data_IF_078408650043
#
_entry.id   IF_078408650043
#
_cell.length_a   1.000
_cell.length_b   1.000
_cell.length_c   1.000
_cell.angle_alpha   90.00
_cell.angle_beta   90.00
_cell.angle_gamma   90.00
#
_symmetry.space_group_name_H-M   'P 1'
#
loop_
_entity.id
_entity.type
_entity.pdbx_description
1 polymer ?
#
# COMPACT_ATOMS: atom_id res chain seq x y z
N UNK A 1 22.61 10.49 1.10
CA UNK A 1 22.12 8.80 0.87
C UNK A 1 21.91 7.99 2.68
N UNK A 2 23.02 8.47 3.09
CA UNK A 2 23.27 7.77 4.39
C UNK A 2 21.63 7.90 5.44
N UNK A 3 21.36 9.02 5.44
CA UNK A 3 19.92 8.63 6.26
C UNK A 3 18.36 8.18 5.34
N UNK A 4 18.17 8.04 4.64
CA UNK A 4 17.61 7.60 3.80
C UNK A 4 17.78 6.03 4.25
N UNK A 5 18.91 5.24 3.89
CA UNK A 5 19.38 4.02 4.15
C UNK A 5 19.47 3.39 5.63
N UNK A 6 19.32 4.37 6.75
CA UNK A 6 19.25 4.24 8.14
C UNK A 6 17.84 4.01 7.99
N UNK A 7 16.81 4.64 7.45
CA UNK A 7 15.40 5.14 8.27
C UNK A 7 14.79 3.53 7.12
N UNK A 8 15.46 3.48 5.88
CA UNK A 8 15.20 1.78 5.22
C UNK A 8 15.02 0.69 5.98
N UNK A 9 16.86 0.73 6.47
CA UNK A 9 17.20 -0.50 7.54
C UNK A 9 16.08 -0.46 9.00
N UNK A 10 15.93 0.39 9.46
CA UNK A 10 15.08 0.74 10.61
C UNK A 10 13.57 -0.07 10.46
N UNK A 11 12.91 0.34 8.82
CA UNK A 11 11.94 0.01 8.80
C UNK A 11 11.73 -1.41 8.36
N UNK A 12 13.24 -1.76 8.14
CA UNK A 12 13.10 -3.55 7.74
C UNK A 12 13.10 -4.13 8.77
N UNK A 13 13.88 -3.62 9.65
CA UNK A 13 14.12 -4.32 11.40
C UNK A 13 12.71 -4.29 12.07
N UNK A 14 12.58 -2.94 12.00
CA UNK A 14 10.73 -3.10 12.67
C UNK A 14 9.55 -4.02 11.93
N UNK A 15 9.91 -4.44 10.55
CA UNK A 15 8.63 -4.95 9.59
C UNK A 15 9.26 -6.62 10.34
N UNK A 16 10.07 -6.82 10.40
CA UNK A 16 10.52 -8.43 10.91
C UNK A 16 10.10 -8.69 12.27
N UNK A 17 10.31 -7.67 13.35
CA UNK A 17 9.45 -8.08 14.67
C UNK A 17 8.15 -7.64 14.67
N UNK A 18 7.83 -7.01 13.74
CA UNK A 18 5.95 -6.81 13.98
C UNK A 18 5.44 -7.94 13.42
N UNK A 19 6.66 -8.76 12.12
CA UNK A 19 5.63 -10.02 11.32
C UNK A 19 4.97 -11.12 12.44
N UNK A 20 5.87 -11.49 13.07
CA UNK A 20 5.48 -12.49 14.16
C UNK A 20 4.59 -12.43 15.25
N UNK A 21 4.11 -11.44 15.65
CA UNK A 21 2.93 -10.40 16.83
C UNK A 21 1.85 -10.85 15.90
N UNK A 22 1.62 -10.04 14.26
CA UNK A 22 0.78 -9.81 13.18
C UNK A 22 0.08 -11.53 12.92
N UNK A 23 0.91 -12.34 12.03
CA UNK A 23 0.85 -13.77 11.93
C UNK A 23 0.28 -14.26 12.94
N UNK A 24 0.32 -14.15 13.91
CA UNK A 24 -0.61 -15.14 15.66
C UNK A 24 -1.59 -14.48 15.59
N UNK A 25 -1.74 -13.14 15.11
CA UNK A 25 -3.38 -12.33 15.54
C UNK A 25 -3.73 -12.75 14.46
N UNK A 26 -3.33 -12.84 13.01
CA UNK A 26 -4.22 -13.16 12.21
C UNK A 26 -4.90 -14.51 11.87
N UNK A 27 -4.25 -15.26 12.58
CA UNK A 27 -3.68 -16.92 12.67
C UNK A 27 -5.51 -17.17 13.85
N UNK A 28 -4.97 -16.21 14.82
CA UNK A 28 -6.04 -16.49 15.69
C UNK A 28 -7.30 -16.03 15.80
N UNK A 29 -7.39 -15.14 14.84
CA UNK A 29 -8.96 -14.70 13.98
C UNK A 29 -9.38 -15.55 12.78
N UNK A 30 -8.56 -16.41 12.59
CA UNK A 30 -9.33 -16.86 11.06
C UNK A 30 -8.95 -16.44 9.92
N UNK A 31 -7.98 -15.06 10.34
CA UNK A 31 -8.30 -14.39 8.42
C UNK A 31 -6.86 -15.07 8.38
N UNK A 32 -7.12 -15.93 6.98
CA UNK A 32 -6.35 -16.82 6.61
C UNK A 32 -7.41 -17.91 5.70
N UNK A 33 -6.62 -17.40 4.43
CA UNK A 33 -7.09 -18.79 3.57
C UNK A 33 -7.21 -20.12 3.89
N UNK A 34 -8.35 -20.82 4.26
CA UNK A 34 -8.16 -22.25 4.17
C UNK A 34 -8.45 -22.96 2.81
N UNK A 35 -7.89 -24.24 2.35
CA UNK A 35 -7.32 -24.28 1.03
C UNK A 35 -8.90 -25.14 0.29
N UNK A 36 -8.69 -24.90 -0.86
CA UNK A 36 -9.66 -25.98 -1.49
C UNK A 36 -8.91 -27.29 -0.93
N UNK A 37 -9.61 -28.31 -1.50
CA UNK A 37 -9.38 -29.76 -1.47
C UNK A 37 -9.08 -30.44 -2.49
N UNK A 38 -9.83 -29.58 -3.89
CA UNK A 38 -9.76 -30.03 -5.12
C UNK A 38 -8.61 -29.47 -5.85
N UNK A 39 -7.36 -28.83 -5.53
CA UNK A 39 -6.19 -28.24 -6.89
C UNK A 39 -5.40 -28.72 -6.90
N UNK A 40 -4.79 -28.92 -7.53
CA UNK A 40 -3.37 -29.41 -7.93
C UNK A 40 -2.55 -29.61 -6.87
N UNK A 41 -1.59 -30.75 -6.94
CA UNK A 41 -0.96 -30.90 -5.85
C UNK A 41 0.46 -29.92 -5.35
N UNK A 42 0.94 -29.63 -6.08
CA UNK A 42 2.01 -28.16 -6.27
C UNK A 42 1.21 -26.93 -5.67
N UNK A 43 -0.16 -26.47 -5.16
CA UNK A 43 -0.99 -25.29 -4.45
C UNK A 43 -0.94 -25.89 -2.79
N UNK A 44 -0.95 -27.04 -1.95
CA UNK A 44 -1.14 -27.79 -1.12
C UNK A 44 0.05 -27.19 0.03
N UNK A 45 1.10 -26.33 -0.68
CA UNK A 45 2.70 -25.98 -0.22
C UNK A 45 1.87 -24.34 0.36
N UNK A 46 0.69 -23.85 0.02
CA UNK A 46 0.40 -22.72 0.81
C UNK A 46 -0.35 -22.54 1.67
N UNK A 47 -0.49 -23.65 2.59
CA UNK A 47 -1.05 -24.36 3.63
C UNK A 47 -1.03 -22.95 5.11
N UNK A 48 -2.01 -22.36 5.41
CA UNK A 48 -1.98 -21.33 6.64
C UNK A 48 -1.42 -20.09 6.52
N UNK A 49 -1.32 -19.58 5.37
CA UNK A 49 -0.98 -18.24 5.53
C UNK A 49 -1.49 -17.61 4.88
N UNK A 50 -1.51 -16.58 6.41
CA UNK A 50 -2.47 -15.69 6.22
C UNK A 50 -3.04 -14.21 5.19
N UNK A 51 -4.11 -14.51 4.88
CA UNK A 51 -4.85 -13.32 3.85
C UNK A 51 -4.34 -11.75 4.58
N UNK A 52 -4.45 -11.06 3.81
CA UNK A 52 -3.99 -9.26 4.11
C UNK A 52 -2.50 -9.38 4.60
N UNK A 53 -1.23 -10.03 4.01
CA UNK A 53 -0.04 -9.99 4.31
C UNK A 53 0.17 -8.36 3.89
N UNK A 54 -0.44 -7.56 2.67
CA UNK A 54 0.03 -6.17 3.00
C UNK A 54 0.35 -4.92 4.07
N UNK A 55 -0.56 -5.90 5.38
CA UNK A 55 -0.57 -4.87 6.89
C UNK A 55 0.77 -5.23 7.38
N UNK A 56 1.10 -6.23 6.77
CA UNK A 56 3.28 -6.37 7.09
C UNK A 56 4.15 -5.34 6.96
N UNK A 57 3.62 -4.53 5.93
CA UNK A 57 4.49 -3.99 4.99
C UNK A 57 3.75 -1.99 5.68
N UNK A 58 2.42 -2.21 5.13
CA UNK A 58 1.40 -1.07 5.43
C UNK A 58 2.47 -0.34 6.72
N UNK A 59 2.22 -1.25 8.06
CA UNK A 59 1.83 -1.28 9.19
C UNK A 59 3.23 -0.31 9.60
N UNK A 60 4.80 -0.84 9.57
CA UNK A 60 5.79 -0.67 9.64
C UNK A 60 6.17 1.00 8.86
N UNK A 61 6.08 1.03 7.44
CA UNK A 61 5.94 1.87 6.94
C UNK A 61 5.35 3.74 7.42
N UNK A 62 4.10 3.09 7.60
CA UNK A 62 3.20 4.17 8.57
C UNK A 62 3.93 4.69 9.65
N UNK A 63 4.00 3.85 10.36
CA UNK A 63 4.03 3.93 11.78
C UNK A 63 5.82 4.71 11.96
N UNK A 64 6.86 3.86 11.16
CA UNK A 64 8.11 4.91 10.90
C UNK A 64 7.96 5.94 10.30
N UNK A 65 7.45 6.19 8.94
CA UNK A 65 6.98 7.25 8.35
C UNK A 65 6.44 8.69 9.43
N UNK A 66 5.47 8.15 10.05
CA UNK A 66 4.66 8.88 11.08
C UNK A 66 5.26 9.46 12.42
N UNK A 67 5.82 8.48 12.52
CA UNK A 67 6.84 8.95 14.06
C UNK A 67 8.10 9.80 13.81
N UNK A 68 8.75 9.27 12.55
CA UNK A 68 9.70 10.46 12.16
C UNK A 68 9.42 11.61 11.71
N UNK A 69 7.90 12.00 11.56
CA UNK A 69 7.42 13.15 11.08
C UNK A 69 6.92 13.88 12.06
N UNK A 70 6.40 13.32 13.36
CA UNK A 70 6.27 13.84 14.48
C UNK A 70 7.23 14.22 15.19
N UNK A 71 8.35 13.19 15.20
CA UNK A 71 9.57 13.86 15.62
C UNK A 71 10.09 15.13 15.48
N UNK A 72 10.37 14.94 14.01
CA UNK A 72 10.91 16.10 13.03
C UNK A 72 9.67 18.15 13.75
N UNK A 73 8.57 17.28 13.72
CA UNK A 73 8.15 18.75 14.16
C UNK A 73 8.07 19.24 15.64
N UNK A 74 7.97 18.07 16.17
CA UNK A 74 8.42 18.01 17.79
C UNK A 74 9.42 18.95 18.12
N UNK A 75 10.68 18.36 17.69
CA UNK A 75 11.98 18.58 18.11
C UNK A 75 12.34 20.22 17.32
N UNK A 76 11.71 20.94 16.39
CA UNK A 76 11.39 21.33 15.58
C UNK A 76 11.11 23.00 16.32
N UNK A 77 9.84 22.50 17.18
CA UNK A 77 9.50 23.43 18.26
C UNK A 77 10.47 23.53 19.61
N UNK A 78 11.40 22.88 19.58
CA UNK A 78 12.02 22.93 20.89
C UNK A 78 13.13 23.31 21.22
N UNK A 79 14.22 22.81 19.75
CA UNK A 79 15.65 23.18 19.51
C UNK A 79 15.95 22.86 17.93
N UNK A 80 15.45 24.63 16.94
CA UNK A 80 15.12 24.33 15.37
C UNK A 80 16.79 24.96 15.50
N UNK A 81 17.84 24.84 16.33
CA UNK A 81 19.01 24.89 15.91
C UNK A 81 19.95 23.33 15.64
N UNK A 82 19.21 22.24 16.36
CA UNK A 82 19.80 21.18 16.27
C UNK A 82 19.60 20.30 15.15
N UNK A 83 18.36 21.09 14.63
CA UNK A 83 17.90 19.91 13.34
C UNK A 83 17.92 20.37 11.98
N UNK A 84 18.98 21.63 11.84
CA UNK A 84 19.23 21.89 9.88
C UNK A 84 19.76 20.99 9.53
N UNK A 85 20.57 19.49 9.84
CA UNK A 85 20.08 18.39 8.65
C UNK A 85 19.05 17.34 8.67
N UNK A 86 17.98 17.11 10.06
CA UNK A 86 16.72 16.49 9.46
C UNK A 86 15.57 17.23 8.77
N UNK A 87 15.94 18.59 9.15
CA UNK A 87 14.72 18.90 7.88
C UNK A 87 14.48 18.67 6.22
N UNK A 88 15.68 17.89 6.02
CA UNK A 88 15.88 17.72 4.75
C UNK A 88 15.36 16.28 4.45
N UNK A 89 15.34 15.51 5.78
CA UNK A 89 14.73 13.90 5.66
C UNK A 89 13.60 14.11 5.42
N UNK A 90 12.89 14.54 5.29
CA UNK A 90 11.07 14.74 5.27
C UNK A 90 10.42 15.64 3.98
N UNK A 91 10.99 15.00 3.23
CA UNK A 91 10.40 16.26 1.90
C UNK A 91 8.89 16.72 1.87
N UNK A 92 8.23 17.62 2.01
CA UNK A 92 6.99 17.81 1.76
C UNK A 92 6.06 16.91 0.93
N UNK A 93 6.57 16.68 -0.01
CA UNK A 93 6.55 15.21 -0.98
C UNK A 93 5.58 14.20 -0.04
N UNK A 94 6.55 13.53 0.95
CA UNK A 94 6.15 12.40 1.47
C UNK A 94 4.69 11.80 1.92
N UNK A 95 4.14 12.79 2.28
CA UNK A 95 2.89 12.46 2.67
C UNK A 95 1.83 11.67 1.64
N UNK A 96 2.29 12.75 0.58
CA UNK A 96 0.88 12.64 -0.91
C UNK A 96 1.44 10.71 -1.03
N UNK A 97 2.73 10.19 -1.48
CA UNK A 97 2.36 8.97 -1.67
C UNK A 97 2.06 7.82 -0.58
N UNK A 98 2.20 8.36 1.08
CA UNK A 98 1.68 7.54 2.10
C UNK A 98 0.27 7.68 2.59
N UNK A 99 -0.37 8.73 2.05
CA UNK A 99 -2.13 8.58 1.89
C UNK A 99 -2.24 7.92 0.80
N UNK A 100 -1.69 7.89 -0.31
CA UNK A 100 -1.96 7.00 -1.39
C UNK A 100 -1.82 5.34 -1.06
N UNK A 101 -0.94 5.08 -0.75
CA UNK A 101 -0.21 3.84 0.17
C UNK A 101 -1.39 3.06 0.63
N UNK A 102 -1.69 4.09 1.72
CA UNK A 102 -2.59 3.97 2.44
C UNK A 102 -3.69 3.27 1.98
N UNK A 103 -4.25 4.43 0.78
CA UNK A 103 -6.06 4.60 0.09
C UNK A 103 -5.91 3.13 -0.23
N UNK A 104 -4.99 2.79 -1.33
CA UNK A 104 -4.60 1.17 -2.05
C UNK A 104 -4.82 0.40 -0.91
N UNK A 105 -3.94 0.20 -0.26
CA UNK A 105 -3.62 -0.36 0.99
C UNK A 105 -5.04 -0.61 1.71
N UNK A 106 -5.99 0.44 2.15
CA UNK A 106 -7.30 -0.05 2.67
C UNK A 106 -8.24 -0.60 1.77
N UNK A 107 -8.10 -0.29 0.53
CA UNK A 107 -9.38 -0.49 -0.48
C UNK A 107 -8.92 -1.89 -0.80
N UNK A 108 -7.66 -2.50 -1.33
CA UNK A 108 -7.15 -3.97 -1.20
C UNK A 108 -7.51 -4.74 -0.04
N UNK A 109 -7.65 -4.15 1.34
CA UNK A 109 -7.92 -5.00 2.41
C UNK A 109 -8.96 -4.93 2.85
N UNK A 110 -10.07 -3.90 2.22
CA UNK A 110 -11.50 -4.16 2.42
C UNK A 110 -11.84 -5.01 1.52
N UNK A 111 -11.56 -4.92 0.27
CA UNK A 111 -11.49 -6.40 -0.57
C UNK A 111 -11.34 -7.93 -0.50
N UNK A 112 -10.10 -8.00 0.35
CA UNK A 112 -9.86 -9.28 1.15
C UNK A 112 -10.39 -9.92 2.45
N UNK A 113 -11.49 -8.64 2.54
CA UNK A 113 -12.19 -9.28 3.94
C UNK A 113 -13.38 -9.97 3.36
N UNK A 114 -13.96 -8.86 2.12
CA UNK A 114 -15.13 -9.67 2.14
C UNK A 114 -15.20 -10.41 0.88
N UNK A 115 -14.20 -11.27 0.58
CA UNK A 115 -13.30 -12.30 -0.29
C UNK A 115 -13.66 -13.08 1.09
N UNK A 116 -13.13 -13.18 2.46
CA UNK A 116 -13.03 -14.21 3.34
C UNK A 116 -14.79 -13.99 3.97
N UNK A 117 -15.25 -12.94 4.48
CA UNK A 117 -16.43 -12.87 4.59
C UNK A 117 -17.49 -14.17 4.25
N UNK A 118 -17.35 -13.51 2.60
CA UNK A 118 -18.65 -14.40 1.76
C UNK A 118 -18.31 -16.23 1.74
N UNK A 119 -16.69 -16.44 2.04
CA UNK A 119 -16.18 -17.66 2.00
C UNK A 119 -16.85 -18.32 3.41
N UNK A 120 -16.80 -17.78 4.52
CA UNK A 120 -17.59 -17.69 5.83
C UNK A 120 -18.57 -18.09 6.21
N UNK A 121 -19.38 -17.45 5.44
CA UNK A 121 -21.25 -17.49 4.96
C UNK A 121 -21.06 -18.80 4.12
N UNK A 122 -20.55 -19.06 3.16
CA UNK A 122 -20.77 -19.82 2.47
C UNK A 122 -21.05 -21.44 3.32
N UNK A 123 -19.82 -21.56 4.09
CA UNK A 123 -19.40 -22.52 4.67
C UNK A 123 -21.02 -22.98 6.35
N UNK A 124 -20.84 -21.51 6.36
CA UNK A 124 -22.43 -21.62 7.67
C UNK A 124 -23.70 -21.87 6.92
N UNK A 125 -23.51 -21.56 5.50
CA UNK A 125 -24.95 -22.36 4.95
C UNK A 125 -25.07 -23.61 3.93
N UNK A 126 -24.09 -24.17 4.25
CA UNK A 126 -24.08 -25.50 3.72
C UNK A 126 -23.71 -25.86 2.43
N UNK A 127 -23.31 -24.54 1.67
CA UNK A 127 -22.71 -24.39 0.57
C UNK A 127 -20.90 -24.56 0.16
N UNK A 128 -21.15 -25.45 -1.02
CA UNK A 128 -19.40 -25.76 -1.17
C UNK A 128 -18.44 -24.24 -1.45
N UNK A 129 -17.79 -24.28 -0.54
CA UNK A 129 -16.98 -22.85 -0.77
C UNK A 129 -15.89 -23.13 -1.93
N UNK A 130 -15.77 -24.06 -2.59
CA UNK A 130 -14.93 -24.22 -3.62
C UNK A 130 -15.27 -23.93 -5.00
N UNK A 131 -16.75 -23.55 -4.96
CA UNK A 131 -17.85 -23.08 -6.43
C UNK A 131 -18.14 -21.42 -6.11
N UNK A 132 -17.73 -21.04 -5.14
CA UNK A 132 -17.87 -19.61 -4.79
C UNK A 132 -16.60 -19.36 -4.63
N UNK A 133 -16.41 -19.02 -5.87
CA UNK A 133 -14.67 -17.74 -6.33
C UNK A 133 -14.40 -16.78 -5.36
N UNK A 134 -13.32 -16.10 -5.55
CA UNK A 134 -12.99 -14.65 -4.51
C UNK A 134 -13.90 -14.05 -4.85
N UNK A 135 -15.08 -13.65 -3.59
CA UNK A 135 -16.26 -12.68 -3.91
C UNK A 135 -15.94 -11.85 -3.56
N UNK A 136 -14.51 -10.58 -3.95
CA UNK A 136 -14.24 -9.42 -3.40
C UNK A 136 -15.37 -8.46 -4.12
N UNK A 137 -14.85 -6.92 -4.63
CA UNK A 137 -15.81 -5.90 -4.64
C UNK A 137 -16.01 -6.70 -6.36
N UNK A 138 -16.67 -5.89 -6.84
CA UNK A 138 -17.41 -5.75 -8.13
C UNK A 138 -15.87 -5.02 -8.73
N UNK A 139 -15.69 -5.74 -9.81
CA UNK A 139 -14.16 -5.40 -10.48
C UNK A 139 -13.99 -3.92 -11.05
N UNK A 140 -15.27 -3.56 -11.91
CA UNK A 140 -15.85 -2.14 -12.00
C UNK A 140 -15.83 -1.22 -10.90
N UNK A 141 -16.56 -1.50 -9.56
CA UNK A 141 -16.53 -0.75 -8.52
C UNK A 141 -14.78 -0.66 -7.84
N UNK A 142 -14.35 -1.81 -7.85
CA UNK A 142 -13.09 -1.38 -7.17
C UNK A 142 -12.15 -0.70 -7.81
N UNK A 143 -12.25 -1.01 -9.37
CA UNK A 143 -11.49 0.12 -10.69
C UNK A 143 -12.10 1.81 -10.20
N UNK A 144 -13.41 1.73 -10.16
CA UNK A 144 -13.74 3.22 -10.02
C UNK A 144 -12.83 4.06 -8.54
N UNK A 145 -12.82 2.97 -7.98
CA UNK A 145 -12.62 3.78 -6.50
C UNK A 145 -11.04 3.87 -6.43
N UNK A 146 -9.72 2.94 -7.27
CA UNK A 146 -8.39 3.13 -7.41
C UNK A 146 -8.51 4.57 -8.50
N UNK A 147 -9.68 4.92 -9.17
CA UNK A 147 -9.11 5.94 -10.33
C UNK A 147 -9.74 7.09 -9.78
N UNK A 148 -10.72 6.72 -8.60
CA UNK A 148 -11.00 8.28 -7.78
C UNK A 148 -9.76 8.32 -7.22
N UNK A 149 -8.98 7.50 -6.35
CA UNK A 149 -8.44 7.85 -5.11
C UNK A 149 -6.75 8.21 -6.11
N UNK A 150 -6.19 7.91 -7.68
CA UNK A 150 -5.54 7.86 -8.23
C UNK A 150 -5.88 9.41 -9.02
N UNK A 151 -6.71 9.56 -9.40
CA UNK A 151 -7.24 11.51 -9.63
C UNK A 151 -6.66 12.54 -8.79
N UNK A 152 -7.30 12.02 -7.40
CA UNK A 152 -7.13 12.98 -6.25
C UNK A 152 -5.61 12.98 -5.62
N UNK A 153 -4.88 11.75 -5.67
CA UNK A 153 -3.30 11.82 -5.75
C UNK A 153 -2.70 12.53 -6.90
N UNK A 154 -3.20 12.69 -8.47
CA UNK A 154 -2.70 13.01 -9.48
C UNK A 154 -2.66 15.01 -9.75
N UNK A 155 -4.00 15.16 -9.04
CA UNK A 155 -4.53 16.44 -8.41
C UNK A 155 -3.31 17.39 -7.66
N UNK A 156 -3.00 17.09 -6.80
CA UNK A 156 -2.34 16.81 -5.90
C UNK A 156 -0.81 17.24 -6.28
N UNK A 157 -0.41 15.78 -6.91
CA UNK A 157 1.07 15.60 -7.49
C UNK A 157 1.04 17.67 -8.38
N UNK A 158 -0.23 17.83 -9.26
CA UNK A 158 -0.17 18.48 -9.96
C UNK A 158 -0.10 19.81 -9.54
N UNK A 159 -1.36 20.30 -8.73
CA UNK A 159 -1.64 21.70 -8.39
C UNK A 159 -1.10 21.61 -7.07
N UNK A 160 -0.47 20.88 -5.66
CA UNK A 160 0.26 21.09 -4.69
C UNK A 160 1.41 21.25 -4.77
N UNK A 161 2.20 20.00 -5.26
CA UNK A 161 3.61 20.28 -5.40
C UNK A 161 4.10 20.56 -6.70
N UNK A 162 3.03 21.25 -7.47
CA UNK A 162 3.61 21.60 -9.01
C UNK A 162 4.15 21.02 -10.07
N UNK A 163 4.01 19.34 -9.94
CA UNK A 163 5.01 18.62 -10.77
C UNK A 163 3.79 18.65 -11.97
N UNK A 164 4.69 19.11 -13.14
CA UNK A 164 4.26 19.32 -14.74
C UNK A 164 5.21 18.06 -15.52
N UNK A 165 6.37 18.34 -15.22
CA UNK A 165 7.59 17.99 -16.16
C UNK A 165 7.61 16.01 -16.27
N UNK A 166 7.85 15.23 -16.90
CA UNK A 166 8.54 13.98 -16.94
C UNK A 166 9.95 13.66 -17.32
N UNK A 167 10.64 13.16 -17.08
CA UNK A 167 12.02 12.81 -17.49
C UNK A 167 12.48 11.90 -17.88
N UNK A 168 12.71 12.01 -19.30
CA UNK A 168 12.81 10.60 -19.98
C UNK A 168 14.75 10.48 -20.25
N UNK A 169 14.96 9.01 -19.64
CA UNK A 169 16.02 8.83 -19.46
C UNK A 169 16.64 8.55 -20.99
N UNK A 170 17.88 8.95 -20.95
CA UNK A 170 18.56 9.39 -22.31
C UNK A 170 18.40 11.11 -22.87
N UNK A 171 17.03 11.25 -22.56
CA UNK A 171 17.30 13.03 -22.51
C UNK A 171 17.90 14.11 -21.76
N UNK A 172 18.48 15.37 -21.64
CA UNK A 172 19.02 15.72 -20.50
C UNK A 172 18.18 17.19 -20.37
N UNK A 173 16.65 16.88 -20.51
CA UNK A 173 15.70 17.81 -20.59
C UNK A 173 14.18 17.58 -19.45
N UNK A 174 13.87 17.98 -18.53
CA UNK A 174 12.53 17.42 -18.29
C UNK A 174 11.47 18.05 -19.49
N UNK A 175 10.16 17.56 -19.76
CA UNK A 175 9.57 17.52 -21.00
C UNK A 175 8.73 17.88 -20.37
N UNK A 176 7.67 19.20 -20.09
CA UNK A 176 6.50 19.99 -19.68
C UNK A 176 5.27 19.26 -20.23
N UNK A 177 4.81 18.25 -19.59
CA UNK A 177 3.16 17.67 -19.86
C UNK A 177 2.16 19.13 -19.74
N UNK A 178 2.07 19.58 -18.62
CA UNK A 178 1.67 20.51 -18.54
C UNK A 178 0.34 19.85 -17.94
N UNK A 179 -1.35 19.92 -18.42
CA UNK A 179 -2.28 19.74 -17.74
C UNK A 179 -2.47 17.66 -18.06
N UNK A 180 -1.46 17.44 -18.92
CA UNK A 180 -1.56 15.90 -19.38
C UNK A 180 -0.46 15.49 -18.66
N UNK A 181 -0.05 15.90 -17.47
CA UNK A 181 0.28 15.67 -16.38
C UNK A 181 -0.64 14.63 -15.34
N UNK A 182 -1.63 14.88 -15.16
CA UNK A 182 -3.07 14.68 -14.56
C UNK A 182 -3.57 12.80 -15.30
N UNK A 183 -3.59 12.73 -16.75
CA UNK A 183 -4.24 11.50 -16.80
C UNK A 183 -2.87 10.61 -17.18
N UNK A 184 -1.86 11.09 -17.27
CA UNK A 184 -0.55 9.82 -17.22
C UNK A 184 -0.61 10.00 -16.22
N UNK A 185 -0.33 10.51 -14.81
CA UNK A 185 -0.51 9.85 -13.47
C UNK A 185 -0.97 8.97 -13.16
N UNK A 186 -2.53 9.20 -13.47
CA UNK A 186 -3.58 8.53 -13.11
C UNK A 186 -3.37 6.98 -13.71
N UNK A 187 -3.29 7.02 -15.06
CA UNK A 187 -2.95 6.03 -16.12
C UNK A 187 -1.40 4.81 -15.26
N UNK A 188 -0.81 5.94 -14.57
CA UNK A 188 0.57 4.83 -14.12
C UNK A 188 -0.01 4.37 -12.58
N UNK A 189 -0.68 5.03 -11.61
CA UNK A 189 -0.89 5.15 -10.31
C UNK A 189 -1.47 3.80 -10.86
N UNK A 190 -2.96 3.74 -11.27
CA UNK A 190 -3.73 2.79 -11.39
C UNK A 190 -3.34 1.28 -12.05
N UNK A 191 -2.73 1.27 -13.14
CA UNK A 191 -1.83 0.74 -14.18
C UNK A 191 -1.08 0.18 -13.27
N UNK A 192 -0.09 0.85 -12.69
CA UNK A 192 0.87 -0.01 -11.44
C UNK A 192 0.13 -0.76 -10.65
N UNK A 193 -0.97 -0.62 -10.03
CA UNK A 193 -1.89 -1.15 -8.72
C UNK A 193 -2.48 -2.84 -9.44
N UNK A 194 -2.76 -2.42 -10.45
CA UNK A 194 -3.99 -3.57 -11.36
C UNK A 194 -2.37 -4.31 -11.76
N UNK A 195 -1.26 -4.01 -12.28
CA UNK A 195 0.01 -4.93 -12.92
C UNK A 195 0.50 -5.77 -11.61
N UNK A 196 0.89 -5.26 -10.24
CA UNK A 196 1.35 -6.37 -9.58
C UNK A 196 0.36 -7.11 -8.65
N UNK A 197 -1.49 -6.81 -9.18
CA UNK A 197 -2.29 -7.28 -8.29
C UNK A 197 -2.56 -9.06 -9.40
N UNK A 198 -2.53 -8.66 -10.74
CA UNK A 198 -2.37 -9.64 -11.40
C UNK A 198 -1.18 -10.74 -11.89
N UNK A 199 0.01 -10.48 -11.13
CA UNK A 199 1.15 -11.02 -11.21
C UNK A 199 1.42 -11.78 -9.79
#
# INVERSE_FOLDING_TARGET
MAPSLAVGSLTFLFAILWGGPLIKYLRGHGIGEQIRIDGPRSHKVKTGTPTMGGIMIIGPVVTITLTLLLVDRALLSLAPELLSGLEKLIGRSILLPLCTLVSYGVLGGLDDMRAIVSRREAIATGQDPSKIGKKGFIARLKFAWQVIIATIAALALHSLLGLRGVGIPTIPRFIDLGFWYIPAAIFIIVGSSNAINLT
#
